data_IF_044979984857
#
_entry.id   IF_044979984857
#
_cell.length_a   1.000
_cell.length_b   1.000
_cell.length_c   1.000
_cell.angle_alpha   90.00
_cell.angle_beta   90.00
_cell.angle_gamma   90.00
#
_symmetry.space_group_name_H-M   'P 1'
#
loop_
_entity.id
_entity.type
_entity.pdbx_description
1 polymer ?
#
# COMPACT_ATOMS: atom_id res chain seq x y z
N UNK A 1 15.10 4.68 -24.23
CA UNK A 1 15.77 4.48 -22.89
C UNK A 1 16.08 6.03 -22.01
N UNK A 2 14.91 6.15 -21.22
CA UNK A 2 15.14 7.50 -20.67
C UNK A 2 16.78 6.70 -19.98
N UNK A 3 17.60 8.25 -19.42
CA UNK A 3 18.67 8.20 -18.61
C UNK A 3 18.58 8.65 -17.56
N UNK A 4 18.95 7.85 -16.27
CA UNK A 4 18.80 8.51 -14.70
C UNK A 4 20.49 8.55 -14.52
N UNK A 5 20.35 10.07 -14.04
CA UNK A 5 21.75 10.23 -13.44
C UNK A 5 21.91 10.27 -12.26
N UNK A 6 23.11 10.14 -11.54
CA UNK A 6 23.01 10.10 -10.18
C UNK A 6 24.45 10.94 -9.75
N UNK A 7 24.20 12.57 -9.81
CA UNK A 7 25.81 13.18 -9.70
C UNK A 7 26.16 13.18 -9.15
N UNK A 8 26.14 12.70 -7.16
CA UNK A 8 26.68 12.83 -6.14
C UNK A 8 27.33 11.25 -6.59
N UNK A 9 27.45 10.12 -7.05
CA UNK A 9 28.01 8.79 -7.26
C UNK A 9 28.82 8.68 -8.65
N UNK A 10 28.46 10.02 -9.22
CA UNK A 10 28.96 9.66 -10.52
C UNK A 10 28.26 8.76 -11.24
N UNK A 11 27.47 8.23 -11.27
CA UNK A 11 26.57 7.15 -12.26
C UNK A 11 25.10 7.41 -13.07
N UNK A 12 25.13 6.48 -14.00
CA UNK A 12 24.13 6.74 -14.96
C UNK A 12 23.36 5.22 -14.89
N UNK A 13 22.21 5.15 -14.83
CA UNK A 13 21.30 3.98 -15.34
C UNK A 13 20.24 4.27 -16.46
N UNK A 14 20.74 3.73 -17.22
CA UNK A 14 19.46 3.97 -18.67
C UNK A 14 17.89 2.52 -17.73
N UNK A 15 16.80 3.72 -18.29
CA UNK A 15 15.39 3.11 -17.45
C UNK A 15 14.18 2.74 -18.67
N UNK A 16 13.18 2.26 -18.46
CA UNK A 16 12.34 2.12 -19.18
C UNK A 16 11.39 3.10 -18.66
N UNK A 17 10.87 3.92 -19.35
CA UNK A 17 9.07 4.32 -19.44
C UNK A 17 8.31 3.88 -18.66
N UNK A 18 7.95 4.02 -17.32
CA UNK A 18 7.26 3.88 -16.16
C UNK A 18 8.22 3.12 -14.96
N UNK A 19 9.56 2.73 -14.99
CA UNK A 19 9.98 1.97 -14.81
C UNK A 19 10.61 2.73 -13.03
N UNK A 20 10.28 2.47 -11.81
CA UNK A 20 9.81 3.23 -10.76
C UNK A 20 11.33 3.50 -10.11
N UNK A 21 11.34 4.89 -9.85
CA UNK A 21 12.54 5.34 -9.67
C UNK A 21 13.61 4.69 -8.48
N UNK A 22 12.84 4.17 -7.51
CA UNK A 22 13.11 3.32 -6.34
C UNK A 22 13.95 2.08 -6.68
N UNK A 23 13.58 1.31 -7.92
CA UNK A 23 14.24 0.48 -8.57
C UNK A 23 15.17 0.64 -9.08
N UNK A 24 15.17 1.88 -9.95
CA UNK A 24 16.37 2.30 -10.68
C UNK A 24 17.54 2.60 -9.70
N UNK A 25 17.64 2.85 -8.80
CA UNK A 25 18.22 3.49 -7.62
C UNK A 25 18.56 2.75 -7.17
N UNK A 26 17.94 1.20 -6.62
CA UNK A 26 18.48 0.31 -5.79
C UNK A 26 19.36 -0.68 -7.24
N UNK A 27 19.05 -0.39 -8.39
CA UNK A 27 19.52 -1.59 -9.28
C UNK A 27 20.96 -0.66 -9.65
N UNK A 28 21.06 0.66 -9.71
CA UNK A 28 22.55 1.43 -10.18
C UNK A 28 22.91 1.33 -8.55
N UNK A 29 22.65 1.15 -7.74
CA UNK A 29 23.62 0.85 -6.02
C UNK A 29 23.59 2.69 -6.04
N UNK A 30 22.21 3.50 -6.28
CA UNK A 30 22.93 4.74 -6.20
C UNK A 30 22.52 5.30 -4.16
N UNK A 31 23.19 6.28 -3.93
CA UNK A 31 23.12 6.47 -2.93
C UNK A 31 21.84 7.37 -2.30
N UNK A 32 20.75 7.30 -2.93
CA UNK A 32 19.63 7.75 -2.31
C UNK A 32 18.94 7.10 -1.58
N UNK A 33 18.44 7.48 0.18
CA UNK A 33 18.45 6.20 1.07
C UNK A 33 17.01 6.12 1.10
N UNK A 34 16.31 5.39 1.09
CA UNK A 34 14.74 4.45 1.07
C UNK A 34 14.35 4.33 1.89
N UNK A 35 13.86 4.64 2.99
CA UNK A 35 12.84 3.93 4.69
C UNK A 35 11.63 3.36 3.85
N UNK A 36 10.49 4.22 4.21
CA UNK A 36 9.08 4.20 4.28
C UNK A 36 8.35 3.58 2.94
N UNK A 37 9.12 4.15 1.63
CA UNK A 37 9.12 3.98 0.49
C UNK A 37 7.46 4.10 0.12
N UNK A 38 6.73 5.21 0.30
CA UNK A 38 5.04 5.59 0.74
C UNK A 38 5.39 7.05 0.94
N UNK A 39 6.76 7.70 0.72
CA UNK A 39 6.51 9.57 0.60
C UNK A 39 6.66 9.99 1.82
N UNK A 40 6.43 8.90 3.25
CA UNK A 40 5.98 9.74 4.37
C UNK A 40 6.81 10.41 5.26
N UNK A 41 8.35 9.70 4.82
CA UNK A 41 9.27 9.89 5.91
C UNK A 41 10.00 11.13 5.15
N UNK A 42 9.95 11.29 4.44
CA UNK A 42 11.05 12.30 3.85
C UNK A 42 12.80 12.04 2.98
N UNK A 43 12.65 10.78 3.61
CA UNK A 43 14.31 10.14 3.93
C UNK A 43 15.12 9.95 2.39
N UNK A 44 14.05 9.54 1.05
CA UNK A 44 14.56 9.80 -0.01
C UNK A 44 14.39 11.19 -0.92
N UNK A 45 14.35 11.99 -0.12
CA UNK A 45 14.36 13.67 -0.91
C UNK A 45 15.38 13.85 -1.19
N UNK A 46 15.76 14.03 -2.90
CA UNK A 46 16.66 14.51 -3.44
C UNK A 46 16.67 15.57 -4.12
N UNK A 47 17.81 16.22 -4.32
CA UNK A 47 17.67 17.12 -5.51
C UNK A 47 17.25 16.94 -7.20
N UNK A 48 17.03 17.60 -7.39
CA UNK A 48 16.88 17.10 -9.37
C UNK A 48 17.15 18.00 -9.68
N UNK A 49 18.59 18.29 -10.68
CA UNK A 49 19.18 18.73 -11.18
C UNK A 49 18.39 18.90 -12.88
N UNK A 50 18.46 20.37 -13.62
CA UNK A 50 17.64 20.50 -15.01
C UNK A 50 16.39 20.28 -14.32
N UNK A 51 15.54 19.31 -15.60
CA UNK A 51 13.94 19.92 -15.88
C UNK A 51 13.89 18.35 -15.17
N UNK A 52 12.45 18.88 -14.80
CA UNK A 52 11.45 17.61 -13.99
C UNK A 52 10.60 16.96 -15.21
N UNK A 53 10.74 17.28 -16.04
CA UNK A 53 10.33 16.40 -17.23
C UNK A 53 10.06 14.71 -16.98
N UNK A 54 11.04 14.25 -16.47
CA UNK A 54 11.74 12.94 -16.30
C UNK A 54 10.57 12.45 -15.40
N UNK A 55 9.95 13.29 -14.49
CA UNK A 55 9.43 13.00 -13.07
C UNK A 55 7.51 13.27 -13.30
N UNK A 56 6.82 11.89 -12.61
CA UNK A 56 5.78 11.85 -12.07
C UNK A 56 5.18 13.72 -11.61
N UNK A 57 3.92 13.86 -12.04
CA UNK A 57 3.72 15.29 -11.07
C UNK A 57 3.83 14.90 -9.84
N UNK A 58 4.05 16.36 -9.12
CA UNK A 58 3.97 16.30 -7.63
C UNK A 58 2.54 15.79 -6.83
N UNK A 59 2.17 14.89 -6.49
CA UNK A 59 1.46 14.67 -5.76
C UNK A 59 1.10 15.36 -4.42
N UNK A 60 0.14 15.04 -3.86
CA UNK A 60 -0.61 15.70 -2.53
C UNK A 60 0.02 15.13 -1.66
N UNK A 61 0.85 14.02 -1.51
CA UNK A 61 1.86 13.53 -0.46
C UNK A 61 2.74 14.02 -0.32
N UNK A 62 3.64 13.60 -1.78
CA UNK A 62 4.91 14.96 -1.86
C UNK A 62 4.85 16.31 -1.68
N UNK A 63 4.21 16.86 -2.04
CA UNK A 63 3.94 17.60 -1.55
C UNK A 63 3.74 18.36 0.36
N UNK A 64 2.93 17.98 0.75
CA UNK A 64 3.11 17.95 2.31
C UNK A 64 4.32 17.46 2.96
N UNK A 65 4.87 15.85 2.44
CA UNK A 65 6.18 16.03 3.32
C UNK A 65 7.29 17.39 2.61
N UNK A 66 7.52 17.21 1.72
CA UNK A 66 8.45 18.53 1.63
C UNK A 66 8.03 19.29 2.26
N UNK A 67 7.24 19.95 2.05
CA UNK A 67 6.30 21.25 3.02
C UNK A 67 6.87 21.47 4.48
N UNK A 68 6.71 20.27 4.54
CA UNK A 68 6.72 19.83 6.62
C UNK A 68 8.13 20.63 6.55
N UNK A 69 9.14 19.52 5.50
CA UNK A 69 10.97 19.84 5.26
C UNK A 69 11.00 20.96 5.37
N UNK A 70 10.45 22.43 4.94
CA UNK A 70 10.95 23.21 4.03
C UNK A 70 11.39 23.26 2.78
N UNK A 71 11.23 22.47 1.96
CA UNK A 71 11.54 21.96 0.59
C UNK A 71 10.68 22.36 -0.31
N UNK A 72 11.51 22.65 -1.26
CA UNK A 72 10.59 22.76 -2.64
C UNK A 72 10.59 21.73 -3.66
N UNK A 73 9.15 21.62 -3.93
CA UNK A 73 9.22 20.49 -4.79
C UNK A 73 9.70 20.79 -6.35
N UNK A 74 9.71 22.02 -6.82
CA UNK A 74 10.22 22.70 -8.10
C UNK A 74 12.03 22.19 -8.08
N UNK A 75 12.69 21.64 -6.46
CA UNK A 75 14.05 21.96 -6.74
C UNK A 75 14.74 20.21 -6.13
N UNK A 76 13.72 19.22 -5.19
CA UNK A 76 13.55 18.28 -4.55
C UNK A 76 12.43 17.32 -4.78
N UNK A 77 12.63 15.96 -4.97
CA UNK A 77 11.45 14.94 -5.41
C UNK A 77 11.64 13.89 -4.22
N UNK A 78 10.62 13.13 -3.96
CA UNK A 78 10.56 11.86 -3.33
C UNK A 78 10.35 10.76 -4.47
N UNK A 79 11.58 10.10 -4.96
CA UNK A 79 11.96 8.91 -5.76
C UNK A 79 11.10 8.28 -5.46
N UNK A 80 11.19 8.13 -3.99
CA UNK A 80 10.00 6.48 -4.23
C UNK A 80 8.39 6.76 -4.54
N UNK A 81 8.08 8.08 -4.93
CA UNK A 81 6.94 8.56 -5.07
C UNK A 81 6.16 8.40 -6.72
N UNK A 82 7.95 8.03 -7.68
CA UNK A 82 7.59 8.73 -8.84
C UNK A 82 8.14 7.30 -10.05
N UNK A 83 7.79 7.43 -10.90
CA UNK A 83 8.09 6.33 -11.91
C UNK A 83 8.96 7.30 -12.97
N UNK A 84 10.16 6.44 -13.71
CA UNK A 84 10.55 7.44 -14.90
C UNK A 84 9.91 7.62 -16.04
N UNK A 85 9.77 8.90 -16.81
CA UNK A 85 9.26 9.33 -18.00
C UNK A 85 10.04 9.45 -18.89
N UNK A 86 11.45 10.42 -18.66
CA UNK A 86 11.84 10.59 -19.19
C UNK A 86 13.42 11.16 -18.69
N UNK A 87 14.69 11.35 -19.10
CA UNK A 87 15.83 11.82 -18.49
C UNK A 87 15.49 12.45 -17.28
N UNK A 88 16.29 12.13 -16.07
CA UNK A 88 16.41 12.85 -15.19
C UNK A 88 17.75 13.04 -14.46
N UNK A 89 18.32 13.95 -13.90
CA UNK A 89 19.50 13.93 -13.14
C UNK A 89 19.28 14.02 -11.81
N UNK A 90 19.64 13.23 -10.65
CA UNK A 90 19.43 13.79 -9.51
C UNK A 90 20.89 14.81 -8.78
N UNK A 91 20.82 15.08 -7.74
CA UNK A 91 21.67 16.25 -7.14
C UNK A 91 21.96 14.74 -5.88
N UNK A 92 22.33 15.70 -5.04
CA UNK A 92 22.69 15.09 -3.63
C UNK A 92 21.16 14.73 -2.66
N UNK A 93 20.92 13.38 -2.22
CA UNK A 93 20.48 12.97 -0.70
C UNK A 93 20.20 14.55 -0.08
N UNK A 94 18.74 14.67 0.29
CA UNK A 94 18.68 16.04 1.68
C UNK A 94 18.80 15.20 2.72
N UNK A 95 20.02 15.12 3.21
CA UNK A 95 20.38 14.36 4.65
C UNK A 95 19.18 14.96 5.69
N UNK A 96 18.63 16.48 5.48
CA UNK A 96 17.99 17.24 6.75
C UNK A 96 16.21 16.88 6.44
N UNK A 97 16.40 16.02 5.23
CA UNK A 97 14.72 15.96 4.53
C UNK A 97 13.49 15.13 5.35
N UNK A 98 13.86 14.24 6.52
CA UNK A 98 13.25 13.62 7.52
C UNK A 98 12.47 14.11 8.58
N UNK A 99 11.96 15.15 7.63
CA UNK A 99 11.33 16.35 8.51
C UNK A 99 9.83 16.32 8.72
N UNK A 100 9.13 14.75 8.80
CA UNK A 100 8.06 14.47 9.31
C UNK A 100 8.57 13.68 10.46
N UNK A 101 9.17 13.88 11.54
CA UNK A 101 9.12 13.28 12.64
C UNK A 101 7.82 12.84 13.16
N UNK A 102 7.45 11.77 12.53
CA UNK A 102 5.88 11.29 12.99
C UNK A 102 6.40 10.94 14.57
N UNK A 103 5.14 11.02 15.25
CA UNK A 103 5.12 10.90 16.71
C UNK A 103 5.54 8.59 16.55
N UNK A 104 6.40 8.78 17.46
CA UNK A 104 6.69 7.42 17.72
C UNK A 104 5.58 6.91 18.88
N UNK A 105 5.30 5.55 18.90
CA UNK A 105 4.08 5.33 19.28
C UNK A 105 4.45 3.83 20.00
N UNK A 106 4.04 3.51 20.94
CA UNK A 106 4.65 2.30 21.49
C UNK A 106 3.21 1.59 21.50
N UNK A 107 3.17 0.41 20.86
CA UNK A 107 2.27 -0.83 20.57
C UNK A 107 2.70 -1.99 21.03
N UNK A 108 1.78 -2.40 21.92
CA UNK A 108 1.76 -3.68 22.64
C UNK A 108 1.53 -5.25 21.69
N UNK A 109 2.42 -5.75 21.73
CA UNK A 109 1.68 -7.41 20.54
C UNK A 109 0.36 -7.43 21.23
N UNK A 110 -0.72 -8.08 20.92
CA UNK A 110 -2.04 -8.87 21.88
C UNK A 110 -1.71 -10.20 20.76
N UNK A 111 -2.07 -10.28 19.91
CA UNK A 111 -1.90 -11.32 19.62
C UNK A 111 -1.54 -11.86 18.42
N UNK A 112 -0.73 -13.14 17.51
CA UNK A 112 -0.26 -13.56 16.34
C UNK A 112 -1.45 -14.62 15.90
N UNK A 113 -1.96 -14.18 14.83
CA UNK A 113 -2.67 -15.24 13.98
C UNK A 113 -2.22 -15.67 12.70
N UNK A 114 -1.88 -16.59 12.78
CA UNK A 114 -1.22 -17.38 10.95
C UNK A 114 -3.16 -17.66 10.31
N UNK A 115 -2.44 -16.73 9.03
CA UNK A 115 -3.99 -16.96 8.41
C UNK A 115 -3.66 -17.93 7.54
N UNK A 116 -2.20 -18.42 6.99
CA UNK A 116 -1.46 -19.76 5.97
C UNK A 116 -0.25 -19.88 6.14
N UNK A 117 0.17 -20.25 5.02
CA UNK A 117 1.31 -20.57 5.37
C UNK A 117 2.37 -19.43 5.20
N UNK A 118 2.13 -18.44 4.72
CA UNK A 118 3.04 -16.98 3.66
C UNK A 118 2.21 -15.71 4.92
N UNK A 119 1.03 -15.99 5.43
CA UNK A 119 0.60 -14.69 5.67
C UNK A 119 0.00 -14.96 7.28
N UNK A 120 0.52 -13.66 8.46
CA UNK A 120 -0.31 -13.44 9.35
C UNK A 120 -0.49 -12.09 9.47
N UNK A 121 -1.59 -12.77 10.51
CA UNK A 121 -2.17 -11.03 11.09
C UNK A 121 -1.76 -10.51 12.46
N UNK A 122 -0.97 -9.50 12.63
CA UNK A 122 -0.76 -9.40 13.91
C UNK A 122 -1.15 -7.76 14.44
N UNK A 123 -2.08 -8.37 16.00
CA UNK A 123 -2.90 -7.05 16.39
C UNK A 123 -2.20 -7.21 17.70
N UNK A 124 -1.91 -5.49 17.35
CA UNK A 124 -1.39 -4.28 18.28
C UNK A 124 -2.58 -3.21 19.42
N UNK A 125 -1.85 -3.55 21.12
CA UNK A 125 -2.73 -2.57 21.24
C UNK A 125 -1.49 -1.35 21.56
N UNK A 126 -2.71 -0.13 21.37
CA UNK A 126 -1.67 1.32 21.67
C UNK A 126 -1.99 1.70 23.25
N UNK A 127 -0.59 2.16 23.30
CA UNK A 127 -0.51 2.47 24.94
C UNK A 127 -1.51 4.03 25.23
N UNK A 128 -0.86 4.74 23.71
CA UNK A 128 -1.68 5.88 23.74
C UNK A 128 -2.86 6.25 24.18
N UNK A 129 -3.41 7.01 24.85
CA UNK A 129 -4.76 7.08 25.26
C UNK A 129 -5.80 8.12 23.79
N UNK A 130 -4.91 8.52 22.95
CA UNK A 130 -5.14 8.77 21.85
C UNK A 130 -4.66 8.60 20.42
N UNK A 131 -5.27 7.33 19.88
CA UNK A 131 -4.65 6.90 18.41
C UNK A 131 -6.52 6.86 17.86
N UNK A 132 -5.96 7.89 16.61
CA UNK A 132 -7.36 7.80 15.81
C UNK A 132 -6.59 7.72 14.27
N UNK A 133 -7.42 6.73 13.66
CA UNK A 133 -7.00 6.95 12.40
C UNK A 133 -7.93 6.99 11.18
N UNK A 134 -7.55 6.61 9.53
CA UNK A 134 -9.00 6.81 8.71
C UNK A 134 -8.77 5.09 8.34
N UNK A 135 -9.81 4.91 8.02
CA UNK A 135 -9.71 3.58 7.33
C UNK A 135 -8.85 3.24 6.09
N UNK A 136 -7.61 2.34 5.83
CA UNK A 136 -7.25 2.73 4.74
C UNK A 136 -5.47 2.95 4.93
N UNK A 137 -5.53 3.40 6.29
CA UNK A 137 -4.12 4.20 6.55
C UNK A 137 -3.48 2.94 6.92
N UNK A 138 -2.23 3.40 7.21
CA UNK A 138 -0.76 2.14 7.40
C UNK A 138 -0.16 3.17 8.66
N UNK A 139 1.11 1.95 9.11
CA UNK A 139 2.05 2.50 10.09
C UNK A 139 3.19 1.78 10.08
N UNK A 140 3.72 2.74 10.25
CA UNK A 140 5.68 2.50 9.94
C UNK A 140 6.37 2.18 10.84
N UNK A 141 6.73 0.63 11.47
CA UNK A 141 7.47 -0.15 11.87
C UNK A 141 9.22 0.30 11.78
N UNK A 142 9.35 0.84 13.24
CA UNK A 142 10.87 0.47 13.47
C UNK A 142 11.26 -0.79 13.54
N UNK A 143 12.16 -1.57 12.68
CA UNK A 143 12.28 -2.97 12.51
C UNK A 143 13.48 -2.75 12.63
N UNK A 144 14.28 -3.79 13.89
CA UNK A 144 15.83 -3.74 13.80
C UNK A 144 16.37 -4.90 13.04
N UNK A 145 17.38 -4.46 12.65
CA UNK A 145 18.41 -5.33 11.72
C UNK A 145 18.70 -6.47 12.41
N UNK A 146 18.48 -7.64 11.55
CA UNK A 146 18.97 -8.86 12.85
C UNK A 146 20.38 -9.31 13.28
N UNK A 147 21.30 -8.19 13.58
CA UNK A 147 22.59 -8.09 14.18
C UNK A 147 22.36 -6.91 15.31
N UNK A 148 21.22 -6.52 14.90
CA UNK A 148 20.64 -5.10 16.04
C UNK A 148 21.20 -3.54 15.50
N UNK A 149 21.87 -3.74 15.12
CA UNK A 149 23.02 -2.46 14.46
C UNK A 149 22.01 -1.33 13.64
N UNK A 150 21.07 -1.84 13.10
CA UNK A 150 20.65 -1.05 12.30
C UNK A 150 18.94 -0.88 12.66
N UNK A 151 17.91 0.05 12.16
CA UNK A 151 16.72 0.59 12.48
C UNK A 151 16.02 0.24 11.05
N UNK A 152 15.72 -0.06 10.13
CA UNK A 152 14.69 -0.38 8.95
C UNK A 152 13.10 0.38 9.11
N UNK A 153 12.75 1.04 8.57
CA UNK A 153 11.17 1.59 8.47
C UNK A 153 10.30 0.56 7.65
N UNK A 154 10.04 0.40 7.75
CA UNK A 154 8.46 -0.81 7.24
C UNK A 154 6.60 -0.52 7.44
N UNK A 155 6.37 0.39 6.00
CA UNK A 155 5.01 0.25 6.30
C UNK A 155 4.24 -0.79 6.06
N UNK A 156 3.13 -0.68 7.01
CA UNK A 156 2.35 -2.37 6.89
C UNK A 156 0.52 -1.48 7.31
N UNK A 157 -0.07 -1.52 6.95
CA UNK A 157 -1.58 -1.13 6.47
C UNK A 157 -2.27 -1.46 7.47
N UNK A 158 -3.11 -0.58 7.95
CA UNK A 158 -4.03 -0.94 9.22
C UNK A 158 -4.85 -2.28 8.41
N UNK A 159 -5.61 -3.08 9.37
CA UNK A 159 -6.35 -3.94 8.64
C UNK A 159 -7.96 -3.69 9.86
N UNK A 160 -7.79 -3.13 10.78
CA UNK A 160 -9.12 -3.33 11.85
C UNK A 160 -9.58 -1.84 11.21
N UNK A 161 -11.04 -1.85 11.59
CA UNK A 161 -11.92 -0.41 11.39
C UNK A 161 -11.56 1.14 12.79
N UNK A 162 -11.45 1.91 12.19
CA UNK A 162 -10.99 3.14 13.50
C UNK A 162 -12.05 3.37 14.62
N UNK A 163 -12.75 2.05 15.01
CA UNK A 163 -14.01 2.39 16.00
C UNK A 163 -13.46 0.97 17.14
N UNK A 164 -12.24 -0.04 16.57
CA UNK A 164 -11.53 -0.73 17.72
C UNK A 164 -10.55 0.05 18.37
N UNK A 165 -10.68 0.62 19.46
CA UNK A 165 -9.97 1.87 20.02
C UNK A 165 -8.83 1.32 20.34
N UNK A 166 -7.88 2.03 20.31
CA UNK A 166 -6.19 1.85 20.84
C UNK A 166 -6.23 0.42 20.12
N UNK A 167 -6.33 -0.18 19.00
CA UNK A 167 -5.98 -1.08 18.73
C UNK A 167 -6.28 -1.19 16.94
N UNK A 168 -5.26 -2.16 16.42
CA UNK A 168 -4.57 -1.89 15.16
C UNK A 168 -4.16 -3.52 14.80
N UNK A 169 -4.50 -4.27 13.51
CA UNK A 169 -3.89 -5.49 13.27
C UNK A 169 -3.31 -4.86 11.87
N UNK A 170 -2.35 -6.05 11.51
CA UNK A 170 -1.68 -5.46 10.26
C UNK A 170 -1.92 -6.79 9.41
N UNK A 171 -1.59 -6.77 8.64
CA UNK A 171 -1.65 -8.47 7.87
C UNK A 171 -0.27 -8.71 6.30
N UNK A 172 0.72 -9.22 7.09
CA UNK A 172 1.58 -9.14 6.40
C UNK A 172 1.93 -10.47 5.73
N UNK A 173 2.66 -10.81 4.89
CA UNK A 173 3.25 -11.67 4.07
C UNK A 173 4.54 -11.70 3.87
N UNK A 174 4.89 -12.79 4.10
CA UNK A 174 6.51 -13.43 4.99
C UNK A 174 6.76 -13.32 3.07
N UNK A 175 8.40 -12.43 3.38
CA UNK A 175 8.89 -12.66 1.99
C UNK A 175 10.62 -12.99 1.92
N UNK A 176 10.81 -14.03 1.27
CA UNK A 176 12.08 -14.61 0.81
C UNK A 176 13.23 -13.72 1.14
N UNK A 177 13.88 -13.71 2.47
CA UNK A 177 14.98 -12.58 2.82
C UNK A 177 14.38 -11.29 3.44
N UNK A 178 13.38 -10.95 3.31
CA UNK A 178 12.47 -9.97 3.83
C UNK A 178 12.72 -9.56 5.19
N UNK A 179 13.49 -8.58 5.39
CA UNK A 179 13.94 -8.26 7.15
C UNK A 179 12.14 -7.79 8.09
N UNK A 180 11.95 -6.74 7.21
CA UNK A 180 10.49 -6.66 7.80
C UNK A 180 9.40 -7.87 8.02
N UNK A 181 9.20 -8.14 6.81
CA UNK A 181 7.78 -9.23 6.82
C UNK A 181 8.57 -10.42 7.37
N UNK A 182 9.59 -11.04 7.70
CA UNK A 182 10.07 -12.25 8.66
C UNK A 182 10.21 -11.56 10.36
N UNK A 183 10.51 -10.00 10.57
CA UNK A 183 10.49 -9.65 12.09
C UNK A 183 8.88 -9.41 12.51
N UNK A 184 8.21 -9.07 11.76
CA UNK A 184 6.74 -9.43 11.97
C UNK A 184 6.55 -10.60 12.42
N UNK A 185 6.45 -11.96 11.60
CA UNK A 185 6.34 -12.94 11.93
C UNK A 185 6.73 -13.60 13.28
N UNK A 186 7.55 -12.91 13.58
CA UNK A 186 8.95 -13.16 14.72
C UNK A 186 8.47 -12.62 16.29
N UNK A 187 7.25 -11.84 15.48
CA UNK A 187 6.47 -11.25 16.92
C UNK A 187 5.95 -12.46 18.01
N UNK A 188 5.56 -12.09 19.31
CA UNK A 188 4.61 -12.51 20.17
C UNK A 188 4.44 -11.69 20.90
N UNK A 189 3.01 -12.24 21.76
CA UNK A 189 2.74 -11.69 22.07
C UNK A 189 2.93 -10.63 23.95
N UNK A 190 2.80 -9.47 24.23
CA UNK A 190 3.38 -9.18 24.96
C UNK A 190 4.58 -7.88 24.96
N UNK A 191 5.28 -8.46 23.95
CA UNK A 191 6.42 -7.83 23.01
C UNK A 191 5.61 -6.10 23.06
N UNK A 192 6.83 -5.31 23.06
CA UNK A 192 6.53 -3.88 23.22
C UNK A 192 7.07 -3.31 21.56
N UNK A 193 6.40 -2.92 20.96
CA UNK A 193 7.46 -2.77 19.74
C UNK A 193 6.83 -0.85 19.21
N UNK A 194 8.04 -0.03 18.49
CA UNK A 194 8.03 0.97 17.81
C UNK A 194 7.10 1.23 16.49
N UNK A 195 6.11 1.84 16.60
CA UNK A 195 6.15 2.57 15.47
C UNK A 195 5.64 3.51 14.85
N UNK A 196 5.16 4.42 14.46
CA UNK A 196 5.03 5.94 13.47
C UNK A 196 3.79 5.85 13.07
N UNK A 197 2.91 6.82 12.83
CA UNK A 197 1.75 6.75 12.08
C UNK A 197 0.64 7.67 12.86
N UNK A 198 -1.02 6.95 12.50
CA UNK A 198 -0.85 6.83 11.23
C UNK A 198 -0.80 7.74 10.32
N UNK A 199 -0.81 7.07 8.92
CA UNK A 199 0.10 7.87 7.51
C UNK A 199 -0.97 7.38 6.73
N UNK A 200 -0.84 7.64 5.63
CA UNK A 200 -1.55 7.64 4.13
C UNK A 200 -2.75 8.50 3.58
N UNK A 201 -2.86 8.48 2.67
CA UNK A 201 -3.89 9.16 1.65
C UNK A 201 -4.82 8.10 1.11
N UNK A 202 -4.38 6.84 0.83
CA UNK A 202 -5.66 5.87 0.65
C UNK A 202 -6.32 5.65 1.63
N UNK A 203 -8.05 6.48 1.74
CA UNK A 203 -8.46 6.58 2.81
C UNK A 203 -9.77 6.39 2.15
N UNK A 204 -10.93 5.62 2.57
CA UNK A 204 -12.43 5.49 2.07
C UNK A 204 -12.88 7.20 2.59
N UNK A 205 -13.21 7.10 1.32
CA UNK A 205 -14.16 8.80 1.16
C UNK A 205 -15.28 8.29 1.35
N UNK A 206 -15.67 9.71 2.47
CA UNK A 206 -17.41 10.41 2.69
C UNK A 206 -18.17 9.98 1.16
N UNK A 207 -19.56 9.45 1.01
CA UNK A 207 -19.84 9.84 0.15
C UNK A 207 -21.42 8.52 -0.23
N UNK A 208 -22.00 8.16 -0.67
CA UNK A 208 -23.33 7.65 -1.82
C UNK A 208 -23.36 6.52 -2.57
N UNK A 209 -21.65 6.84 -3.74
CA UNK A 209 -21.58 6.23 -4.53
C UNK A 209 -20.96 4.57 -4.22
N UNK A 210 -21.48 3.33 -5.10
CA UNK A 210 -20.88 2.37 -4.72
C UNK A 210 -19.33 2.14 -4.62
N UNK A 211 -18.72 0.93 -4.20
CA UNK A 211 -17.65 0.67 -4.25
C UNK A 211 -17.35 -0.72 -4.85
N UNK A 212 -16.40 -0.10 -5.45
CA UNK A 212 -15.67 -1.36 -6.38
C UNK A 212 -13.98 -1.26 -5.62
N UNK A 213 -14.07 -2.47 -4.84
CA UNK A 213 -12.68 -3.16 -3.88
C UNK A 213 -11.84 -3.56 -4.94
N UNK A 214 -10.51 -3.84 -5.08
CA UNK A 214 -9.59 -4.95 -6.11
C UNK A 214 -8.51 -4.88 -5.12
N UNK A 215 -8.42 -6.16 -4.35
CA UNK A 215 -7.27 -6.72 -3.62
C UNK A 215 -6.35 -7.67 -4.51
N UNK A 216 -5.22 -7.26 -4.30
CA UNK A 216 -3.83 -8.64 -4.49
C UNK A 216 -3.62 -9.04 -3.49
N UNK A 217 -3.00 -10.55 -2.79
CA UNK A 217 -2.67 -10.68 -1.74
C UNK A 217 -2.56 -10.01 -0.32
N UNK A 218 -2.00 -9.13 0.32
CA UNK A 218 -1.90 -8.61 1.87
C UNK A 218 -2.43 -7.48 1.34
N UNK A 219 -2.62 -7.05 0.12
CA UNK A 219 -3.52 -5.49 -0.34
C UNK A 219 -4.87 -5.75 0.17
N UNK A 220 -5.26 -6.37 0.55
CA UNK A 220 -6.73 -6.93 1.09
C UNK A 220 -6.69 -6.06 2.58
N UNK A 221 -5.49 -6.03 3.11
CA UNK A 221 -5.31 -4.98 4.66
C UNK A 221 -5.99 -3.85 4.67
N UNK A 222 -5.75 -3.20 4.06
CA UNK A 222 -6.19 -1.56 3.77
C UNK A 222 -7.75 -1.87 3.51
N UNK A 223 -8.50 -2.98 2.57
CA UNK A 223 -9.62 -3.05 1.90
C UNK A 223 -10.19 -3.86 3.39
N UNK A 224 -9.70 -4.59 3.85
CA UNK A 224 -10.25 -5.03 5.29
C UNK A 224 -11.12 -4.02 6.14
N UNK A 225 -9.91 -3.35 6.91
CA UNK A 225 -10.06 -1.67 7.44
C UNK A 225 -11.66 -0.84 6.64
N UNK A 226 -11.95 -0.74 5.33
CA UNK A 226 -12.45 0.28 4.76
C UNK A 226 -14.22 -1.07 5.31
N UNK A 227 -13.77 -1.83 4.67
CA UNK A 227 -15.72 -2.65 4.88
C UNK A 227 -15.76 -3.14 6.04
N UNK A 228 -14.87 -2.77 7.36
CA UNK A 228 -15.32 -3.19 8.83
C UNK A 228 -15.75 -1.92 9.57
N UNK A 229 -15.12 -0.88 8.44
CA UNK A 229 -15.79 0.51 8.91
C UNK A 229 -17.33 0.80 8.31
N UNK A 230 -17.38 0.54 7.28
CA UNK A 230 -18.80 0.57 6.65
C UNK A 230 -19.65 0.31 7.61
N UNK A 231 -19.26 -1.21 7.94
CA UNK A 231 -20.41 -2.15 8.88
C UNK A 231 -20.62 -1.55 10.14
N UNK A 232 -19.35 -0.49 10.73
CA UNK A 232 -20.07 -0.61 12.09
C UNK A 232 -20.52 0.73 11.80
N UNK A 233 -20.27 1.69 10.83
CA UNK A 233 -21.28 2.52 10.23
C UNK A 233 -22.68 2.73 10.16
N UNK A 234 -22.81 1.49 9.86
CA UNK A 234 -24.45 0.67 8.84
C UNK A 234 -24.44 1.14 7.51
N UNK A 235 -22.87 1.26 7.11
CA UNK A 235 -23.26 1.94 5.45
C UNK A 235 -24.70 1.12 4.71
N UNK A 236 -25.30 2.44 3.85
CA UNK A 236 -26.22 1.49 2.73
C UNK A 236 -25.39 1.52 1.30
N UNK A 237 -24.02 1.97 1.56
CA UNK A 237 -23.00 1.52 0.03
C UNK A 237 -22.89 0.04 -0.33
N UNK A 238 -23.54 0.12 -1.49
CA UNK A 238 -22.75 -1.31 -2.55
C UNK A 238 -21.40 -1.29 -2.34
N UNK A 239 -20.90 -2.98 -1.99
CA UNK A 239 -19.86 -2.94 -2.29
C UNK A 239 -20.09 -4.23 -3.05
N UNK A 240 -19.06 -4.11 -4.30
CA UNK A 240 -18.25 -5.72 -4.75
C UNK A 240 -16.54 -5.39 -4.68
N UNK A 241 -15.82 -6.70 -3.73
CA UNK A 241 -14.77 -7.26 -3.39
C UNK A 241 -14.30 -8.14 -4.24
N UNK A 242 -13.78 -7.57 -5.62
CA UNK A 242 -12.63 -8.89 -6.32
C UNK A 242 -10.94 -8.94 -5.60
N UNK A 243 -10.69 -10.28 -5.27
CA UNK A 243 -9.81 -10.71 -4.75
C UNK A 243 -9.02 -11.19 -5.21
N UNK A 244 -7.79 -11.29 -5.66
CA UNK A 244 -7.00 -11.99 -6.50
C UNK A 244 -5.67 -12.56 -5.51
N UNK A 245 -5.34 -13.83 -5.47
CA UNK A 245 -4.15 -14.13 -5.45
C UNK A 245 -3.56 -15.47 -6.39
N UNK A 246 -2.26 -15.68 -5.83
CA UNK A 246 -1.62 -16.40 -6.95
C UNK A 246 -2.05 -18.03 -7.06
N UNK A 247 -2.23 -18.94 -5.84
CA UNK A 247 -2.14 -20.45 -5.39
C UNK A 247 -3.83 -20.14 -4.82
N UNK A 248 -3.84 -21.36 -4.51
CA UNK A 248 -5.51 -22.01 -3.40
C UNK A 248 -4.69 -21.47 -2.15
N UNK A 249 -3.45 -22.05 -1.67
CA UNK A 249 -2.84 -21.97 -0.73
C UNK A 249 -2.70 -20.31 -0.16
N UNK A 250 -2.78 -19.57 -1.06
CA UNK A 250 -2.48 -17.95 -0.95
C UNK A 250 -3.80 -17.22 -0.47
N UNK A 251 -4.44 -17.91 -0.59
CA UNK A 251 -5.94 -17.90 0.08
C UNK A 251 -6.49 -17.50 1.63
N UNK A 252 -6.96 -16.54 1.80
CA UNK A 252 -7.16 -16.23 3.46
C UNK A 252 -8.15 -15.28 3.75
N UNK A 253 -8.59 -14.73 5.01
CA UNK A 253 -10.34 -14.02 5.41
C UNK A 253 -11.23 -14.72 4.32
N UNK A 254 -11.36 -16.11 3.75
CA UNK A 254 -12.23 -16.82 3.24
C UNK A 254 -13.66 -16.86 3.86
N UNK A 255 -13.80 -17.32 5.13
CA UNK A 255 -14.57 -17.25 6.10
C UNK A 255 -14.84 -16.28 6.53
N UNK A 256 -14.27 -15.11 6.90
CA UNK A 256 -14.49 -13.58 6.50
C UNK A 256 -15.35 -12.60 5.91
N UNK A 257 -15.46 -13.11 4.60
CA UNK A 257 -16.06 -13.05 3.56
C UNK A 257 -17.09 -13.52 2.74
N UNK A 258 -17.13 -15.01 3.43
CA UNK A 258 -18.65 -15.95 3.51
C UNK A 258 -19.18 -15.15 4.56
N UNK A 259 -18.55 -15.18 5.48
CA UNK A 259 -19.82 -14.28 6.62
C UNK A 259 -20.51 -13.07 6.32
N UNK A 260 -19.12 -12.20 5.75
CA UNK A 260 -20.02 -10.62 5.19
C UNK A 260 -21.03 -10.91 4.29
N UNK A 261 -20.68 -11.97 3.06
CA UNK A 261 -21.61 -11.95 2.40
C UNK A 261 -23.22 -12.33 2.68
N UNK A 262 -23.75 -13.05 3.17
CA UNK A 262 -24.30 -14.18 3.82
C UNK A 262 -25.29 -13.12 4.74
N UNK A 263 -24.68 -12.14 5.59
CA UNK A 263 -25.58 -11.50 6.84
C UNK A 263 -25.23 -9.66 6.29
N UNK A 264 -24.59 -9.15 5.14
CA UNK A 264 -25.00 -7.82 4.61
C UNK A 264 -25.70 -7.98 2.73
N UNK A 265 -26.21 -7.73 2.84
CA UNK A 265 -27.06 -7.54 1.78
C UNK A 265 -26.33 -6.59 0.71
N UNK A 266 -25.78 -5.95 1.15
CA UNK A 266 -25.08 -4.81 0.17
C UNK A 266 -23.53 -5.22 -0.30
N UNK A 267 -23.18 -5.94 0.14
CA UNK A 267 -21.67 -6.57 0.15
C UNK A 267 -21.63 -7.79 -0.81
N UNK A 268 -21.20 -8.13 -1.61
CA UNK A 268 -20.49 -9.10 -2.64
C UNK A 268 -18.76 -9.47 -2.88
N UNK A 269 -18.81 -10.39 -3.06
CA UNK A 269 -17.35 -10.96 -3.04
C UNK A 269 -16.71 -11.84 -3.91
N UNK A 270 -16.13 -11.82 -4.84
CA UNK A 270 -15.35 -12.30 -6.06
C UNK A 270 -14.12 -12.72 -6.00
N UNK A 271 -13.78 -14.40 -6.16
CA UNK A 271 -12.09 -14.76 -5.40
C UNK A 271 -11.69 -14.97 -7.07
N UNK A 272 -10.17 -14.18 -7.06
CA UNK A 272 -9.39 -14.66 -8.71
C UNK A 272 -8.40 -15.36 -8.09
N UNK A 273 -7.87 -16.89 -8.92
CA UNK A 273 -6.87 -17.69 -8.30
C UNK A 273 -6.28 -17.66 -9.91
N UNK A 274 -4.66 -17.15 -9.96
CA UNK A 274 -4.60 -17.10 -11.40
C UNK A 274 -3.50 -18.15 -11.62
N UNK A 275 -2.82 -18.82 -11.00
CA UNK A 275 -2.67 -20.47 -10.75
C UNK A 275 -2.67 -21.45 -9.93
N UNK A 276 -3.76 -21.77 -10.18
CA UNK A 276 -4.90 -22.54 -9.23
C UNK A 276 -4.19 -24.72 -9.73
N UNK A 277 -4.35 -24.82 -8.98
CA UNK A 277 -4.18 -26.59 -8.87
C UNK A 277 -5.48 -27.05 -9.09
N UNK A 278 -6.06 -27.37 -10.65
CA UNK A 278 -7.05 -27.81 -10.86
C UNK A 278 -8.13 -28.28 -10.04
N UNK A 279 -7.37 -29.28 -9.68
CA UNK A 279 -8.05 -30.31 -8.19
C UNK A 279 -8.72 -29.82 -7.18
N UNK A 280 -8.04 -28.49 -6.46
CA UNK A 280 -8.36 -27.66 -5.55
C UNK A 280 -9.43 -26.56 -5.59
N UNK A 281 -9.36 -25.73 -6.84
CA UNK A 281 -10.13 -24.61 -7.10
C UNK A 281 -10.82 -24.91 -8.72
N UNK A 282 -12.16 -25.05 -8.38
CA UNK A 282 -13.75 -24.36 -9.18
C UNK A 282 -13.69 -22.93 -9.33
N UNK A 283 -13.45 -22.25 -8.45
CA UNK A 283 -13.59 -20.95 -9.00
C UNK A 283 -12.53 -19.91 -10.23
N UNK A 284 -13.01 -18.88 -10.17
CA UNK A 284 -12.43 -18.46 -11.49
C UNK A 284 -10.73 -18.27 -11.75
N UNK A 285 -10.73 -18.61 -12.83
CA UNK A 285 -8.78 -18.79 -13.19
C UNK A 285 -8.85 -18.12 -13.95
N UNK A 286 -7.73 -17.06 -13.84
CA UNK A 286 -6.46 -16.43 -13.87
C UNK A 286 -6.49 -14.96 -13.03
N UNK A 287 -6.30 -13.75 -13.55
CA UNK A 287 -6.47 -12.65 -12.81
C UNK A 287 -7.17 -11.90 -12.82
N UNK A 288 -7.41 -11.23 -11.33
CA UNK A 288 -8.28 -10.53 -11.15
C UNK A 288 -8.98 -9.26 -11.84
N UNK A 289 -7.84 -8.59 -12.83
CA UNK A 289 -8.32 -7.86 -13.90
C UNK A 289 -9.09 -8.73 -14.66
N UNK A 290 -9.22 -9.71 -15.28
CA UNK A 290 -9.97 -10.51 -15.92
C UNK A 290 -11.05 -10.79 -15.37
N UNK A 291 -11.14 -11.01 -14.11
CA UNK A 291 -12.60 -11.36 -13.23
C UNK A 291 -13.41 -9.86 -13.22
N UNK A 292 -12.51 -8.97 -13.25
CA UNK A 292 -13.53 -7.72 -13.09
C UNK A 292 -13.88 -7.23 -14.50
N UNK A 293 -13.26 -7.39 -15.41
CA UNK A 293 -13.75 -7.33 -16.76
C UNK A 293 -14.93 -8.08 -17.55
N UNK A 294 -14.90 -9.51 -16.41
CA UNK A 294 -15.92 -9.92 -17.10
C UNK A 294 -17.27 -10.05 -16.23
N UNK A 295 -17.11 -9.44 -15.33
CA UNK A 295 -17.98 -9.14 -14.10
C UNK A 295 -18.61 -7.88 -14.06
N UNK A 296 -18.30 -6.70 -14.30
CA UNK A 296 -18.07 -5.29 -13.92
C UNK A 296 -19.03 -4.81 -15.18
N UNK A 297 -20.41 -4.55 -15.25
CA UNK A 297 -21.08 -3.36 -16.31
C UNK A 297 -20.72 -1.98 -16.49
N UNK A 298 -20.69 -1.55 -17.70
CA UNK A 298 -20.49 -0.30 -17.66
C UNK A 298 -21.57 0.69 -16.78
N UNK A 299 -22.82 0.41 -16.59
CA UNK A 299 -23.56 1.13 -15.86
C UNK A 299 -23.41 0.66 -14.29
N UNK A 300 -22.71 -0.06 -13.78
CA UNK A 300 -22.02 -0.33 -12.31
C UNK A 300 -20.89 0.73 -12.09
N UNK A 301 -20.02 0.79 -12.82
CA UNK A 301 -19.11 1.47 -13.08
C UNK A 301 -18.99 2.97 -13.21
N UNK A 302 -20.24 3.26 -14.18
CA UNK A 302 -20.47 4.86 -14.03
C UNK A 302 -21.00 5.82 -12.60
N UNK A 303 -21.34 4.56 -11.76
CA UNK A 303 -22.13 5.12 -10.11
C UNK A 303 -21.17 4.54 -9.46
N UNK A 304 -19.69 4.14 -9.13
CA UNK A 304 -18.65 3.35 -8.66
C UNK A 304 -18.06 4.47 -8.29
N UNK A 305 -17.10 4.27 -7.09
CA UNK A 305 -15.72 4.63 -6.73
C UNK A 305 -14.99 3.59 -6.67
N UNK A 306 -13.99 3.44 -6.86
CA UNK A 306 -12.96 2.29 -6.82
C UNK A 306 -11.85 2.46 -5.75
N UNK A 307 -11.72 1.41 -5.20
CA UNK A 307 -10.43 1.31 -4.20
C UNK A 307 -9.40 0.14 -4.20
N UNK A 308 -8.30 0.19 -5.09
CA UNK A 308 -7.13 -0.75 -5.33
C UNK A 308 -5.93 -0.61 -4.87
N UNK A 309 -5.84 -1.75 -4.19
CA UNK A 309 -4.38 -2.29 -3.13
C UNK A 309 -4.00 -3.34 -3.63
N UNK A 310 -2.58 -3.79 -3.52
CA UNK A 310 -1.64 -4.42 -4.60
C UNK A 310 -0.55 -4.29 -5.13
N UNK A 311 0.24 -4.89 -6.04
CA UNK A 311 0.73 -5.03 -6.57
C UNK A 311 0.51 -3.94 -8.10
N UNK A 312 2.18 -3.05 -8.40
CA UNK A 312 1.78 -2.32 -9.52
C UNK A 312 0.83 -2.69 -10.50
N UNK A 313 1.34 -4.22 -11.09
CA UNK A 313 0.90 -4.30 -12.36
C UNK A 313 -0.33 -4.78 -12.22
N UNK A 314 -1.15 -5.22 -11.30
CA UNK A 314 -2.40 -5.51 -11.35
C UNK A 314 -3.27 -3.85 -10.54
N UNK A 315 -2.91 -2.91 -10.21
CA UNK A 315 -3.09 -1.53 -10.11
C UNK A 315 -3.41 -0.61 -11.55
N UNK A 316 -2.63 -0.65 -12.65
CA UNK A 316 -2.56 -0.22 -13.59
C UNK A 316 -3.50 -1.05 -14.25
N UNK A 317 -3.16 -2.15 -14.35
CA UNK A 317 -4.27 -3.26 -15.47
C UNK A 317 -5.46 -2.72 -15.02
N UNK A 318 -5.93 -2.50 -13.75
CA UNK A 318 -7.57 -2.59 -12.93
C UNK A 318 -7.75 -0.80 -12.97
N UNK A 319 -6.70 0.00 -13.10
CA UNK A 319 -6.92 1.38 -13.50
C UNK A 319 -7.48 2.14 -14.52
N UNK A 320 -6.70 1.21 -15.83
CA UNK A 320 -7.17 1.63 -17.29
C UNK A 320 -8.34 0.73 -17.30
N UNK A 321 -8.64 -0.55 -17.02
CA UNK A 321 -9.86 -0.94 -17.39
C UNK A 321 -10.83 -0.19 -16.62
N UNK A 322 -11.52 0.39 -15.52
CA UNK A 322 -11.95 1.08 -14.85
C UNK A 322 -12.87 2.88 -15.63
N UNK A 323 -11.33 2.98 -15.80
CA UNK A 323 -11.44 4.14 -16.79
C UNK A 323 -11.87 4.13 -17.99
N UNK A 324 -11.41 2.87 -18.91
CA UNK A 324 -12.65 2.72 -20.09
C UNK A 324 -13.98 2.03 -20.05
N UNK A 325 -13.91 1.81 -18.64
CA UNK A 325 -15.62 1.61 -18.68
C UNK A 325 -16.05 3.01 -17.96
N UNK A 326 -15.62 3.59 -17.76
CA UNK A 326 -16.53 5.23 -17.31
C UNK A 326 -16.21 5.38 -15.69
N UNK A 327 -15.35 4.82 -14.85
CA UNK A 327 -15.27 5.36 -13.66
C UNK A 327 -14.34 6.74 -13.51
N UNK A 328 -14.81 7.65 -13.65
CA UNK A 328 -13.97 8.80 -13.82
C UNK A 328 -12.90 8.80 -12.64
N UNK A 329 -11.66 9.59 -13.09
CA UNK A 329 -10.45 8.82 -13.02
C UNK A 329 -10.08 9.43 -11.67
N UNK A 330 -11.05 10.30 -10.91
CA UNK A 330 -11.18 11.00 -9.43
C UNK A 330 -11.34 10.06 -8.78
N UNK A 331 -12.59 9.19 -8.89
CA UNK A 331 -13.14 8.28 -8.04
C UNK A 331 -12.25 7.15 -8.80
N UNK A 332 -11.01 7.09 -8.91
CA UNK A 332 -9.87 5.92 -8.60
C UNK A 332 -9.01 5.65 -7.80
N UNK A 333 -9.16 4.92 -6.74
CA UNK A 333 -7.92 5.35 -5.70
C UNK A 333 -7.45 4.19 -5.39
N UNK A 334 -5.66 4.37 -5.20
CA UNK A 334 -4.85 3.07 -5.10
C UNK A 334 -3.78 3.53 -4.21
N UNK A 335 -3.26 2.30 -3.87
CA UNK A 335 -1.76 2.24 -3.08
C UNK A 335 -0.90 1.11 -3.49
N UNK A 336 -0.18 1.23 -3.76
CA UNK A 336 1.27 0.39 -4.03
C UNK A 336 1.75 -0.66 -3.10
N UNK A 337 1.71 -1.64 -3.06
CA UNK A 337 2.60 -2.28 -2.36
C UNK A 337 4.15 -3.06 -2.75
N UNK A 338 4.74 -2.30 -2.23
CA UNK A 338 6.37 -2.54 -2.76
C UNK A 338 7.01 -3.83 -1.53
#
# INVERSE_FOLDING_TARGET
>A
MPRVTFTADDKTHDAQPGDWLYDVCTEAGASIPFSCKAGACGTCATEVLGAHDGLGRVTQREARTLAAAGLDPAKVRLPCLHSVEADVTFGRPIAAAAATALAKIECQVESVRRLNLTVAEVRFFVRAPEFRFQPGQYMIFQVPSPDGREIVRRSYSIATPPSDARHFEVCVRAVAGGHGSNWIHRLRPGQVVTAEGPVGDFVLRDGDRELIMVATGTGIAPIKSMLMHLLDHRSGRRVRLFFGVRTVGDLFYTDLLRGLDAHYPAFGYELAVSSPDPALWSGFRGRVTRLLGERLTAAEAARSEAYLCGSRAMIDDVAALLTDRGVPAAHVHHENFY
#
